data_IF_697753654048
#
_entry.id   IF_697753654048
#
_cell.length_a   1.000
_cell.length_b   1.000
_cell.length_c   1.000
_cell.angle_alpha   90.00
_cell.angle_beta   90.00
_cell.angle_gamma   90.00
#
_symmetry.space_group_name_H-M   'P 1'
#
loop_
_entity.id
_entity.type
_entity.pdbx_description
1 polymer ?
#
# COMPACT_ATOMS: atom_id res chain seq x y z
N UNK A 1 -20.85 4.89 9.06
CA UNK A 1 -21.26 4.93 7.69
C UNK A 1 -20.68 5.05 6.47
N UNK A 2 -18.94 3.96 6.24
CA UNK A 2 -18.49 4.80 5.40
C UNK A 2 -18.97 3.78 3.69
N UNK A 3 -18.83 4.78 2.80
CA UNK A 3 -19.68 5.03 1.83
C UNK A 3 -18.45 4.03 0.69
N UNK A 4 -19.05 2.32 1.23
CA UNK A 4 -18.33 1.84 -0.11
C UNK A 4 -19.18 2.19 -1.73
N UNK A 5 -18.28 3.14 -1.89
CA UNK A 5 -18.79 3.65 -3.35
C UNK A 5 -18.23 3.17 -4.12
N UNK A 6 -18.26 2.62 -5.32
CA UNK A 6 -17.88 1.69 -6.30
C UNK A 6 -16.50 1.27 -6.43
N UNK A 7 -15.81 0.80 -5.78
CA UNK A 7 -14.66 0.61 -5.68
C UNK A 7 -14.26 -0.03 -6.79
N UNK A 8 -14.14 -0.16 -8.21
CA UNK A 8 -12.91 -0.75 -8.83
C UNK A 8 -12.55 -1.56 -8.70
N UNK A 9 -12.76 -2.66 -8.05
CA UNK A 9 -11.69 -3.63 -7.03
C UNK A 9 -11.26 -5.01 -8.45
N UNK A 10 -10.03 -5.13 -8.67
CA UNK A 10 -9.60 -6.25 -9.58
C UNK A 10 -9.04 -7.26 -9.18
N UNK A 11 -9.47 -8.09 -9.08
CA UNK A 11 -8.51 -9.51 -8.60
C UNK A 11 -7.30 -9.63 -10.05
N UNK A 12 -6.33 -10.04 -9.35
CA UNK A 12 -5.25 -10.39 -9.90
C UNK A 12 -4.79 -11.58 -9.20
N UNK A 13 -4.54 -12.73 -10.12
CA UNK A 13 -3.59 -13.81 -9.71
C UNK A 13 -2.08 -13.94 -9.69
N UNK A 14 -1.61 -14.30 -8.22
CA UNK A 14 -0.43 -14.16 -8.21
C UNK A 14 -0.18 -15.69 -8.70
N UNK A 15 1.34 -15.45 -9.42
CA UNK A 15 2.07 -17.01 -9.77
C UNK A 15 1.69 -18.44 -8.76
N UNK A 16 1.33 -17.59 -7.68
CA UNK A 16 1.15 -18.98 -6.35
C UNK A 16 -0.13 -19.26 -6.09
N UNK A 17 -1.15 -18.95 -6.79
CA UNK A 17 -2.29 -19.05 -7.22
C UNK A 17 -3.47 -18.50 -6.47
N UNK A 18 -2.72 -17.44 -5.77
CA UNK A 18 -3.72 -16.23 -4.44
C UNK A 18 -4.23 -15.57 -5.59
N UNK A 19 -5.40 -14.95 -5.40
CA UNK A 19 -6.10 -13.80 -5.92
C UNK A 19 -5.94 -12.51 -4.92
N UNK A 20 -5.55 -11.37 -5.21
CA UNK A 20 -5.47 -10.11 -4.98
C UNK A 20 -6.51 -9.40 -5.05
N UNK A 21 -6.72 -8.50 -3.95
CA UNK A 21 -7.92 -7.59 -4.89
C UNK A 21 -7.10 -6.18 -4.79
N UNK A 22 -6.89 -5.76 -6.04
CA UNK A 22 -6.37 -4.46 -6.04
C UNK A 22 -7.00 -3.43 -6.84
N UNK A 23 -6.97 -1.95 -6.35
CA UNK A 23 -7.64 -0.90 -6.49
C UNK A 23 -6.92 0.37 -7.82
N UNK A 24 -7.06 0.13 -9.00
CA UNK A 24 -6.51 0.98 -9.85
C UNK A 24 -6.75 2.11 -9.34
N UNK A 25 -5.69 3.45 -8.91
CA UNK A 25 -5.92 4.70 -8.71
C UNK A 25 -6.35 5.49 -9.97
N UNK A 26 -7.20 6.11 -10.00
CA UNK A 26 -8.68 7.08 -10.75
C UNK A 26 -7.24 8.33 -11.55
N UNK A 27 -7.61 8.62 -12.50
CA UNK A 27 -7.38 9.98 -13.22
C UNK A 27 -6.84 11.27 -12.03
N UNK A 28 -7.93 11.03 -11.08
CA UNK A 28 -8.00 12.35 -10.26
C UNK A 28 -6.80 12.74 -9.04
N UNK A 29 -6.57 11.52 -8.59
CA UNK A 29 -5.27 10.86 -7.41
C UNK A 29 -4.06 11.00 -8.55
N UNK A 30 -4.10 10.90 -9.42
CA UNK A 30 -2.95 10.82 -10.64
C UNK A 30 -2.52 11.65 -10.55
N UNK A 31 -3.30 12.91 -11.22
CA UNK A 31 -2.89 14.78 -11.43
C UNK A 31 -2.87 15.22 -9.94
N UNK A 32 -3.43 14.72 -9.44
CA UNK A 32 -2.54 15.48 -7.92
C UNK A 32 -1.42 15.04 -7.54
N UNK A 33 -1.11 13.76 -7.74
CA UNK A 33 -0.12 13.41 -7.35
C UNK A 33 1.25 14.33 -8.01
N UNK A 34 0.50 14.07 -9.66
CA UNK A 34 1.53 15.20 -10.41
C UNK A 34 1.75 16.56 -10.03
N UNK A 35 0.43 17.07 -10.16
CA UNK A 35 0.72 18.61 -9.51
C UNK A 35 2.09 18.79 -8.05
N UNK A 36 2.13 17.95 -7.03
CA UNK A 36 2.50 17.81 -5.77
C UNK A 36 4.13 17.67 -5.92
N UNK A 37 4.36 16.63 -6.91
CA UNK A 37 5.59 16.44 -7.84
C UNK A 37 5.90 17.62 -8.40
N UNK A 38 5.61 18.58 -9.52
CA UNK A 38 5.66 19.57 -10.02
C UNK A 38 6.03 20.68 -9.03
N UNK A 39 5.25 21.15 -8.21
CA UNK A 39 6.11 21.89 -7.20
C UNK A 39 6.88 21.54 -6.63
N UNK A 40 7.39 20.53 -5.70
CA UNK A 40 8.91 19.85 -5.50
C UNK A 40 9.98 20.78 -6.23
N UNK A 41 9.58 19.98 -7.85
CA UNK A 41 10.35 20.13 -8.93
C UNK A 41 10.49 22.23 -9.61
N UNK A 42 9.40 22.46 -9.22
CA UNK A 42 9.69 24.08 -9.41
C UNK A 42 9.80 24.77 -7.96
N UNK A 43 10.39 23.96 -7.24
CA UNK A 43 10.73 24.91 -6.05
C UNK A 43 12.37 24.28 -6.05
N UNK A 44 12.69 23.46 -6.32
CA UNK A 44 14.34 22.80 -6.40
C UNK A 44 14.76 23.35 -7.48
N UNK A 45 14.14 23.95 -8.96
CA UNK A 45 14.37 24.45 -9.62
C UNK A 45 14.42 26.04 -9.78
N UNK A 46 13.77 26.73 -8.92
CA UNK A 46 13.79 27.52 -8.45
C UNK A 46 15.18 28.30 -7.47
N UNK A 47 14.91 27.48 -6.39
CA UNK A 47 16.29 27.58 -5.47
C UNK A 47 17.49 27.64 -6.17
N UNK A 48 17.86 26.45 -7.24
CA UNK A 48 18.82 26.38 -8.39
C UNK A 48 19.34 27.26 -9.21
N UNK A 49 18.13 28.46 -9.19
CA UNK A 49 18.06 28.86 -10.35
C UNK A 49 18.74 30.38 -9.69
N UNK A 50 17.97 30.67 -8.08
CA UNK A 50 18.72 31.93 -7.36
C UNK A 50 20.15 31.94 -7.59
N UNK A 51 20.91 30.40 -7.13
CA UNK A 51 22.26 30.66 -6.60
C UNK A 51 23.16 30.54 -7.89
N UNK A 52 22.97 29.69 -9.16
CA UNK A 52 24.01 29.67 -10.36
C UNK A 52 23.63 30.89 -11.61
N UNK A 53 22.28 31.73 -10.93
CA UNK A 53 21.99 32.87 -12.01
C UNK A 53 23.20 33.60 -11.73
N UNK A 54 24.16 33.80 -10.64
CA UNK A 54 25.28 34.30 -10.51
C UNK A 54 26.42 34.54 -11.01
N UNK A 55 26.97 33.37 -12.00
CA UNK A 55 27.54 32.51 -12.94
C UNK A 55 27.62 32.95 -13.81
N UNK A 56 26.78 33.53 -14.99
CA UNK A 56 26.48 34.35 -16.01
C UNK A 56 26.33 32.71 -16.71
N UNK A 57 26.77 32.87 -17.81
CA UNK A 57 26.69 31.23 -19.29
C UNK A 57 27.40 30.17 -18.80
N UNK A 58 28.31 29.92 -17.46
CA UNK A 58 28.36 29.08 -17.08
C UNK A 58 27.59 28.49 -15.85
N UNK A 59 26.68 29.36 -15.86
CA UNK A 59 25.81 28.87 -14.60
C UNK A 59 24.37 29.02 -15.15
N UNK A 60 23.97 29.34 -16.24
CA UNK A 60 22.80 28.40 -17.31
C UNK A 60 23.40 27.48 -17.65
N UNK A 61 24.16 26.81 -18.04
CA UNK A 61 24.83 25.74 -18.24
C UNK A 61 24.57 24.69 -17.10
N UNK A 62 24.79 25.15 -15.59
CA UNK A 62 24.56 23.73 -14.74
C UNK A 62 23.12 23.94 -14.30
N UNK A 63 22.49 25.68 -14.99
CA UNK A 63 20.75 25.22 -14.19
C UNK A 63 20.21 24.07 -15.55
N UNK A 64 20.67 24.03 -16.97
CA UNK A 64 19.85 23.48 -17.89
C UNK A 64 20.48 22.19 -17.51
N UNK A 65 21.84 21.57 -16.83
CA UNK A 65 22.26 19.98 -16.24
C UNK A 65 21.45 19.68 -15.07
N UNK A 66 21.04 20.36 -13.94
CA UNK A 66 20.23 20.44 -12.94
C UNK A 66 18.33 19.45 -13.57
N UNK A 67 18.15 20.71 -14.50
CA UNK A 67 16.82 20.82 -14.87
C UNK A 67 16.53 19.54 -15.67
N UNK A 68 17.82 18.76 -16.66
CA UNK A 68 17.42 17.60 -17.24
C UNK A 68 17.41 16.57 -16.44
N UNK A 69 18.50 16.49 -15.20
CA UNK A 69 18.69 15.35 -14.10
C UNK A 69 17.43 15.70 -13.23
N UNK A 70 16.63 16.16 -13.07
CA UNK A 70 15.49 16.47 -12.25
C UNK A 70 14.19 16.06 -13.00
N UNK A 71 14.22 16.51 -14.05
CA UNK A 71 13.02 16.11 -14.93
C UNK A 71 13.11 14.62 -14.79
N UNK A 72 14.04 14.05 -15.47
CA UNK A 72 13.69 12.43 -15.53
C UNK A 72 14.35 11.49 -14.49
N UNK A 73 15.29 12.05 -13.84
CA UNK A 73 16.11 11.74 -12.62
C UNK A 73 15.09 11.36 -11.71
N UNK A 74 14.59 12.30 -11.34
CA UNK A 74 13.69 12.60 -10.07
C UNK A 74 12.84 11.59 -10.04
N UNK A 75 11.81 11.17 -10.74
CA UNK A 75 10.69 9.51 -10.87
C UNK A 75 11.58 8.87 -11.01
N UNK A 76 12.55 8.63 -11.86
CA UNK A 76 13.04 7.48 -12.11
C UNK A 76 13.80 7.07 -10.42
N UNK A 77 14.08 7.94 -9.92
CA UNK A 77 14.98 7.75 -8.50
C UNK A 77 13.57 7.45 -7.40
N UNK A 78 12.98 7.88 -7.02
CA UNK A 78 11.61 7.69 -6.26
C UNK A 78 11.00 6.29 -6.60
N UNK A 79 10.61 6.33 -7.77
CA UNK A 79 9.73 4.98 -8.52
C UNK A 79 10.85 4.09 -8.00
N UNK A 80 12.00 3.95 -8.44
CA UNK A 80 12.76 3.08 -8.10
C UNK A 80 12.62 2.00 -6.58
N UNK A 81 12.92 3.07 -5.54
CA UNK A 81 13.24 2.79 -4.29
C UNK A 81 11.84 2.08 -3.78
N UNK A 82 10.57 2.91 -4.11
CA UNK A 82 9.07 2.09 -3.47
C UNK A 82 7.88 2.47 -4.29
N UNK A 83 8.52 2.55 -5.49
CA UNK A 83 7.49 2.54 -6.09
C UNK A 83 6.44 3.78 -6.64
N UNK A 84 7.10 5.10 -5.34
CA UNK A 84 6.02 6.19 -5.04
C UNK A 84 7.56 7.25 -5.32
N UNK A 85 6.33 8.70 -5.91
CA UNK A 85 7.15 9.33 -5.49
C UNK A 85 6.52 10.58 -4.73
N UNK A 86 7.37 11.75 -3.87
CA UNK A 86 6.89 11.72 -2.73
C UNK A 86 4.84 12.63 -2.81
N UNK A 87 4.84 12.87 -3.94
CA UNK A 87 3.32 13.29 -4.60
C UNK A 87 2.62 11.75 -4.79
N UNK A 88 2.86 10.88 -5.03
CA UNK A 88 2.27 9.67 -4.89
C UNK A 88 2.22 9.18 -3.62
N UNK A 89 3.21 9.47 -3.00
CA UNK A 89 3.07 8.96 -0.99
C UNK A 89 2.13 9.99 -0.59
N UNK A 90 1.79 10.81 -1.27
CA UNK A 90 0.80 11.63 -0.13
C UNK A 90 -0.48 11.37 -0.44
N UNK A 91 -0.70 11.08 -1.49
CA UNK A 91 -1.98 10.52 -1.52
C UNK A 91 -1.90 8.41 -2.02
N UNK A 92 -1.57 7.89 -0.96
CA UNK A 92 -1.07 5.89 -0.87
C UNK A 92 -1.23 5.67 -2.48
N UNK A 93 -0.66 6.26 -3.12
CA UNK A 93 -0.82 5.21 -4.63
C UNK A 93 0.83 5.13 -4.84
N UNK A 94 0.89 3.72 -5.50
CA UNK A 94 1.97 3.30 -6.07
C UNK A 94 2.23 2.52 -7.07
N UNK A 95 3.34 2.27 -7.68
CA UNK A 95 3.37 1.75 -9.17
C UNK A 95 3.73 0.20 -8.64
N UNK A 96 3.34 -0.54 -9.44
CA UNK A 96 3.34 -1.89 -9.38
C UNK A 96 2.97 -2.61 -11.25
N UNK A 97 3.30 -3.93 -11.33
CA UNK A 97 3.23 -4.62 -12.45
C UNK A 97 1.22 -5.37 -12.53
N UNK A 98 1.82 -5.38 -14.04
CA UNK A 98 0.47 -5.77 -14.07
C UNK A 98 0.07 -7.32 -13.19
N UNK A 99 0.63 -8.01 -12.93
CA UNK A 99 0.43 -9.17 -11.31
C UNK A 99 0.71 -8.46 -10.48
N UNK A 100 0.46 -7.31 -10.17
CA UNK A 100 0.54 -6.38 -8.65
C UNK A 100 2.17 -6.46 -8.08
N UNK A 101 3.15 -7.48 -9.03
CA UNK A 101 4.39 -7.52 -8.09
C UNK A 101 5.03 -6.05 -8.42
N UNK A 102 6.10 -5.25 -7.30
CA UNK A 102 6.79 -4.29 -7.70
C UNK A 102 7.40 -4.31 -8.58
N UNK A 103 7.35 -2.92 -9.55
CA UNK A 103 7.40 -2.15 -11.00
C UNK A 103 9.56 -3.11 -10.77
N UNK A 104 9.74 -3.51 -12.42
CA UNK A 104 11.52 -3.10 -12.13
C UNK A 104 12.17 -1.99 -12.67
N UNK A 105 13.14 -2.10 -12.73
CA UNK A 105 14.00 -0.66 -12.39
C UNK A 105 13.77 -0.65 -14.82
N UNK A 106 13.77 -1.54 -15.62
CA UNK A 106 13.54 -1.40 -16.83
C UNK A 106 12.49 -1.04 -17.46
N UNK A 107 11.05 -1.53 -15.93
CA UNK A 107 9.60 -0.84 -16.73
C UNK A 107 9.66 0.51 -16.11
N UNK A 108 10.18 1.08 -15.11
CA UNK A 108 10.00 2.09 -14.61
C UNK A 108 11.18 3.32 -15.61
N UNK A 109 12.24 2.87 -15.86
CA UNK A 109 12.45 3.40 -17.27
C UNK A 109 11.69 3.85 -18.21
N UNK A 110 11.09 2.82 -19.38
CA UNK A 110 10.44 3.00 -19.89
C UNK A 110 9.17 3.43 -19.89
N UNK A 111 8.38 3.55 -18.61
CA UNK A 111 6.90 4.67 -18.53
C UNK A 111 7.59 5.55 -18.35
N UNK A 112 8.54 5.98 -17.69
CA UNK A 112 8.88 7.87 -17.43
C UNK A 112 9.93 8.13 -18.79
N UNK A 113 10.41 7.48 -19.58
CA UNK A 113 10.65 7.81 -21.11
C UNK A 113 9.54 8.03 -21.62
N UNK A 114 8.29 7.13 -22.08
CA UNK A 114 7.47 7.60 -22.65
C UNK A 114 6.63 8.71 -22.23
N UNK A 115 6.68 9.54 -21.01
CA UNK A 115 6.06 10.82 -20.44
C UNK A 115 6.41 11.94 -21.66
N UNK A 116 6.86 12.30 -22.33
CA UNK A 116 6.76 13.18 -23.39
C UNK A 116 5.35 13.06 -24.36
N UNK A 117 5.34 11.63 -24.60
CA UNK A 117 4.00 11.33 -25.31
C UNK A 117 2.87 11.47 -24.78
N UNK A 118 2.77 11.25 -23.65
CA UNK A 118 1.51 11.62 -22.99
C UNK A 118 1.18 13.21 -22.55
N UNK A 119 2.39 13.70 -22.63
CA UNK A 119 2.40 15.33 -22.60
C UNK A 119 1.68 16.08 -24.37
N UNK A 120 1.71 15.24 -25.60
CA UNK A 120 0.93 16.04 -26.43
C UNK A 120 -0.49 16.04 -26.30
N UNK A 121 -1.44 16.68 -27.18
CA UNK A 121 -0.38 18.05 -27.70
C UNK A 121 -0.10 18.96 -27.15
N UNK A 122 -0.98 18.98 -25.80
CA UNK A 122 -0.64 19.99 -24.90
C UNK A 122 -0.98 19.56 -23.20
N UNK A 123 -0.16 19.32 -22.61
CA UNK A 123 -0.02 19.84 -20.92
C UNK A 123 -0.92 18.28 -20.46
N UNK A 124 -0.54 17.35 -20.86
CA UNK A 124 -0.46 16.09 -20.88
C UNK A 124 -2.01 15.00 -20.83
N UNK A 125 -2.92 16.35 -21.98
CA UNK A 125 -4.03 15.63 -22.95
C UNK A 125 -3.86 14.32 -23.18
N UNK A 126 -3.27 13.76 -24.09
CA UNK A 126 -3.11 12.59 -24.42
C UNK A 126 -2.92 11.62 -23.59
N UNK A 127 -2.57 11.69 -22.39
CA UNK A 127 -2.27 10.75 -21.21
C UNK A 127 -4.06 10.65 -20.31
N UNK A 128 -4.26 11.82 -20.35
CA UNK A 128 -5.39 12.03 -19.80
C UNK A 128 -6.61 11.80 -20.86
N UNK A 129 -6.49 11.51 -21.73
CA UNK A 129 -7.39 10.59 -22.81
C UNK A 129 -7.63 9.46 -22.43
N UNK A 130 -6.00 8.74 -23.15
CA UNK A 130 -6.24 7.69 -22.37
C UNK A 130 -6.51 6.48 -21.18
N UNK A 131 -6.36 7.23 -20.26
CA UNK A 131 -6.65 6.75 -19.03
C UNK A 131 -7.79 7.16 -18.64
N UNK A 132 -8.59 8.22 -19.27
CA UNK A 132 -10.10 7.55 -19.02
C UNK A 132 -11.07 6.74 -19.97
N UNK A 133 -10.07 6.14 -21.13
CA UNK A 133 -10.91 5.36 -22.04
C UNK A 133 -10.04 3.77 -21.67
N UNK A 134 -9.85 3.24 -20.52
CA UNK A 134 -9.46 2.66 -20.09
C UNK A 134 -9.28 2.23 -18.60
N UNK A 135 -10.41 1.18 -18.44
CA UNK A 135 -10.62 0.79 -16.87
C UNK A 135 -9.72 0.62 -16.23
N UNK A 136 -8.47 0.21 -16.12
CA UNK A 136 -7.29 0.61 -15.51
C UNK A 136 -6.78 1.68 -15.29
N UNK A 137 -6.89 2.48 -15.85
CA UNK A 137 -6.36 4.51 -15.97
C UNK A 137 -5.14 4.56 -16.15
N UNK A 138 -4.49 3.26 -17.05
CA UNK A 138 -3.25 3.18 -17.77
C UNK A 138 -2.80 4.26 -18.85
N UNK A 139 -1.78 4.92 -18.66
CA UNK A 139 -1.09 5.97 -19.48
C UNK A 139 -0.53 4.99 -20.28
N UNK A 140 0.01 5.48 -21.45
CA UNK A 140 0.69 5.34 -23.00
C UNK A 140 2.04 4.42 -22.25
N UNK A 141 2.62 5.14 -21.39
CA UNK A 141 4.17 4.80 -21.01
C UNK A 141 3.78 3.31 -19.87
N UNK A 142 2.42 3.24 -19.14
CA UNK A 142 2.11 2.36 -18.16
C UNK A 142 1.82 0.94 -18.99
N UNK A 143 0.81 1.36 -20.10
CA UNK A 143 0.87 0.20 -21.09
C UNK A 143 1.98 -0.65 -21.56
N UNK A 144 3.12 0.09 -22.27
CA UNK A 144 4.37 0.08 -22.93
C UNK A 144 5.11 -0.78 -21.67
N UNK A 145 5.34 -0.57 -20.35
CA UNK A 145 5.85 -0.51 -19.64
C UNK A 145 5.12 -1.57 -18.71
N UNK A 146 3.81 -2.83 -19.33
CA UNK A 146 3.19 -3.44 -18.15
C UNK A 146 3.13 -3.23 -17.04
N UNK A 147 2.64 -1.81 -16.61
CA UNK A 147 2.57 -1.32 -15.02
C UNK A 147 1.41 -0.51 -14.78
N UNK A 148 0.77 -0.52 -13.87
CA UNK A 148 -0.26 0.23 -13.24
C UNK A 148 0.12 0.94 -12.30
N UNK A 149 -1.05 1.63 -12.02
CA UNK A 149 -0.87 2.58 -10.38
C UNK A 149 -1.93 2.28 -9.85
N UNK A 150 -1.95 1.97 -8.62
CA UNK A 150 -2.63 1.72 -7.51
C UNK A 150 -2.77 1.99 -6.42
N UNK A 151 -4.10 2.05 -5.66
CA UNK A 151 -3.86 2.74 -3.97
C UNK A 151 -2.84 1.93 -3.38
N UNK A 152 -2.16 2.46 -2.40
CA UNK A 152 -1.68 2.12 -1.89
C UNK A 152 -2.45 1.58 -0.32
N UNK A 153 -3.10 0.79 -0.87
CA UNK A 153 -4.01 0.59 0.70
C UNK A 153 -3.26 -0.15 1.71
N UNK A 154 -2.77 0.64 2.76
CA UNK A 154 -2.09 0.12 4.13
C UNK A 154 -2.34 -1.09 3.60
N UNK A 155 -2.07 -2.33 3.71
CA UNK A 155 -2.79 -3.42 5.00
C UNK A 155 -2.39 -2.63 5.87
N UNK A 156 -4.16 -2.15 6.19
CA UNK A 156 -4.90 -1.89 7.30
C UNK A 156 -3.46 -2.53 8.84
N UNK A 157 -3.31 -2.02 9.28
CA UNK A 157 -2.11 -2.60 10.47
C UNK A 157 -2.98 -4.18 10.78
N UNK A 158 -2.71 -5.38 10.95
CA UNK A 158 -3.51 -6.06 11.35
C UNK A 158 -4.40 -5.36 12.76
N UNK A 159 -5.51 -5.13 13.26
CA UNK A 159 -6.02 -4.61 14.46
C UNK A 159 -4.68 -5.40 15.54
N UNK A 160 -4.37 -4.86 16.58
CA UNK A 160 -3.52 -5.46 17.44
C UNK A 160 -4.30 -6.04 17.86
N UNK A 161 -4.56 -7.34 17.91
CA UNK A 161 -4.68 -8.19 19.24
C UNK A 161 -5.10 -7.81 20.45
N UNK A 162 -6.07 -8.01 21.30
CA UNK A 162 -6.03 -7.79 22.78
C UNK A 162 -4.47 -8.21 23.33
N UNK A 163 -4.20 -7.76 24.08
CA UNK A 163 -3.37 -8.03 25.23
C UNK A 163 -3.67 -9.47 25.90
N UNK A 164 -3.12 -10.83 25.70
CA UNK A 164 -3.61 -12.18 26.09
C UNK A 164 -3.01 -13.31 25.51
N UNK A 165 -2.23 -14.03 26.97
CA UNK A 165 -1.86 -15.55 26.78
C UNK A 165 -2.30 -16.30 25.32
N UNK A 166 -0.93 -16.58 24.73
CA UNK A 166 -1.44 -17.74 23.65
C UNK A 166 -1.98 -18.71 23.76
N UNK A 167 -3.06 -19.25 23.57
CA UNK A 167 -3.67 -20.93 23.72
C UNK A 167 -3.75 -21.36 22.22
N UNK A 168 -3.02 -22.70 22.74
CA UNK A 168 -3.26 -23.75 21.31
C UNK A 168 -4.10 -24.08 22.14
N UNK A 169 -5.02 -24.76 20.88
CA UNK A 169 -6.23 -24.97 20.20
C UNK A 169 -6.24 -26.43 20.20
N UNK A 170 -7.22 -27.07 21.39
CA UNK A 170 -7.60 -28.31 21.54
C UNK A 170 -7.90 -29.21 20.67
N UNK A 171 -8.55 -28.40 19.86
CA UNK A 171 -9.59 -28.94 18.48
C UNK A 171 -9.00 -28.03 17.19
N UNK A 172 -8.54 -28.92 16.10
CA UNK A 172 -8.72 -28.62 14.93
C UNK A 172 -9.74 -27.93 14.46
N UNK A 173 -9.73 -26.77 14.27
CA UNK A 173 -10.67 -25.81 13.66
C UNK A 173 -10.70 -25.85 12.50
N UNK A 174 -11.83 -26.07 11.74
CA UNK A 174 -11.58 -25.48 9.95
C UNK A 174 -11.33 -23.98 9.81
N UNK A 175 -10.77 -23.87 8.39
CA UNK A 175 -10.27 -22.30 8.07
C UNK A 175 -11.52 -21.38 8.63
N UNK A 176 -13.13 -22.02 8.23
CA UNK A 176 -14.20 -20.74 8.49
C UNK A 176 -13.83 -20.41 10.00
N UNK A 177 -13.84 -21.57 10.87
CA UNK A 177 -13.97 -21.15 12.09
C UNK A 177 -12.49 -19.77 12.69
N UNK A 178 -11.34 -20.78 11.89
CA UNK A 178 -10.47 -19.78 12.42
C UNK A 178 -10.41 -18.44 11.53
N UNK A 179 -11.26 -17.94 10.78
CA UNK A 179 -11.14 -16.54 10.44
C UNK A 179 -12.38 -16.03 10.93
N UNK A 180 -13.61 -16.69 11.85
CA UNK A 180 -14.50 -16.15 12.48
C UNK A 180 -13.60 -16.05 13.96
N UNK A 181 -12.45 -16.80 14.85
CA UNK A 181 -12.46 -16.67 15.57
C UNK A 181 -11.12 -14.94 15.58
N UNK A 182 -10.32 -15.10 14.11
CA UNK A 182 -9.49 -14.11 14.03
C UNK A 182 -10.77 -12.52 13.90
N UNK A 183 -11.66 -12.56 13.34
CA UNK A 183 -12.27 -11.60 12.96
C UNK A 183 -13.44 -11.03 14.68
N UNK A 184 -13.51 -12.20 15.50
CA UNK A 184 -14.14 -11.54 16.58
C UNK A 184 -12.80 -10.88 17.93
N UNK A 185 -11.63 -11.79 17.43
CA UNK A 185 -10.81 -11.42 18.20
C UNK A 185 -10.37 -9.49 17.63
N UNK A 186 -10.00 -9.31 16.31
CA UNK A 186 -9.91 -7.74 16.13
C UNK A 186 -10.46 -6.94 16.08
N UNK A 187 -12.05 -7.53 16.27
CA UNK A 187 -13.18 -6.37 16.57
C UNK A 187 -13.57 -6.42 18.04
N UNK A 188 -13.12 -6.79 18.72
CA UNK A 188 -13.03 -7.22 20.62
C UNK A 188 -13.03 -5.96 21.05
N UNK A 189 -12.32 -4.90 21.06
CA UNK A 189 -12.02 -3.37 21.49
C UNK A 189 -13.04 -2.48 20.78
N UNK A 190 -13.86 -2.74 19.84
CA UNK A 190 -15.26 -1.94 19.14
C UNK A 190 -16.49 -2.41 19.82
N UNK A 191 -16.29 -3.69 19.89
CA UNK A 191 -17.34 -4.12 20.68
C UNK A 191 -17.99 -3.70 22.03
N UNK A 192 -19.26 -3.62 22.37
CA UNK A 192 -19.41 -3.72 23.42
C UNK A 192 -19.90 -4.94 24.31
N UNK A 193 -19.34 -4.56 25.63
CA UNK A 193 -19.50 -6.13 27.05
C UNK A 193 -20.56 -6.94 26.21
N UNK A 194 -21.50 -6.64 26.35
CA UNK A 194 -23.03 -7.47 25.86
C UNK A 194 -22.65 -8.15 24.94
N UNK A 195 -22.57 -7.46 23.93
CA UNK A 195 -22.06 -8.02 22.43
C UNK A 195 -20.71 -8.70 22.18
N UNK A 196 -19.71 -8.98 22.69
CA UNK A 196 -18.65 -9.50 22.67
C UNK A 196 -19.40 -10.64 23.54
N UNK A 197 -19.46 -10.83 24.65
CA UNK A 197 -20.14 -12.09 25.51
C UNK A 197 -20.70 -12.57 24.64
N UNK A 198 -21.88 -12.43 23.67
CA UNK A 198 -23.05 -13.11 23.20
C UNK A 198 -22.11 -13.82 21.91
N UNK A 199 -21.19 -12.81 21.25
CA UNK A 199 -20.85 -13.65 20.15
C UNK A 199 -19.69 -14.91 20.53
N UNK A 200 -19.35 -14.75 22.09
CA UNK A 200 -18.07 -15.37 22.69
C UNK A 200 -18.59 -16.79 22.82
N UNK A 201 -19.98 -16.84 22.96
CA UNK A 201 -20.33 -17.79 23.73
C UNK A 201 -21.15 -18.26 22.45
N UNK A 202 -21.33 -17.78 21.68
CA UNK A 202 -22.01 -18.59 20.36
C UNK A 202 -20.69 -19.19 19.62
N UNK A 203 -19.15 -18.77 19.74
CA UNK A 203 -18.07 -19.30 18.96
C UNK A 203 -17.43 -20.52 19.76
N UNK A 204 -17.79 -19.99 21.28
CA UNK A 204 -17.01 -21.38 22.74
C UNK A 204 -18.40 -22.49 22.34
N UNK A 205 -19.14 -22.47 22.07
CA UNK A 205 -20.37 -23.45 22.16
C UNK A 205 -19.89 -24.90 21.56
N UNK A 206 -18.96 -24.81 20.77
CA UNK A 206 -18.15 -25.85 20.31
C UNK A 206 -17.20 -26.52 21.52
N UNK A 207 -16.60 -25.84 22.30
CA UNK A 207 -15.73 -26.21 23.48
C UNK A 207 -16.34 -26.44 25.12
N UNK A 208 -17.93 -25.99 25.09
CA UNK A 208 -18.40 -26.30 26.30
C UNK A 208 -18.03 -25.42 27.41
N UNK A 209 -17.88 -24.07 27.06
CA UNK A 209 -16.63 -23.34 28.40
C UNK A 209 -17.63 -22.30 28.64
N UNK A 210 -17.51 -21.75 29.54
CA UNK A 210 -18.40 -20.69 30.53
C UNK A 210 -17.59 -19.60 29.57
N UNK A 211 -18.90 -18.80 29.84
CA UNK A 211 -18.99 -17.15 28.48
C UNK A 211 -17.76 -16.37 29.00
N UNK A 212 -17.22 -16.34 30.02
CA UNK A 212 -15.93 -15.53 30.66
C UNK A 212 -14.27 -16.02 30.26
N UNK A 213 -14.35 -17.92 30.56
CA UNK A 213 -13.05 -18.00 29.98
C UNK A 213 -13.34 -18.24 28.25
N UNK A 214 -14.80 -18.56 27.85
CA UNK A 214 -14.46 -17.97 26.18
C UNK A 214 -14.08 -16.93 25.83
N UNK A 215 -13.86 -16.00 26.51
CA UNK A 215 -13.62 -14.92 25.82
C UNK A 215 -11.96 -14.84 25.44
N UNK A 216 -11.01 -14.79 26.71
CA UNK A 216 -9.93 -14.94 26.97
C UNK A 216 -8.90 -16.00 25.65
N UNK A 217 -9.86 -17.26 26.05
CA UNK A 217 -9.34 -18.36 25.10
C UNK A 217 -9.42 -17.81 23.66
N UNK A 218 -10.67 -17.44 23.13
CA UNK A 218 -10.83 -16.90 21.91
C UNK A 218 -9.75 -15.96 21.30
N UNK A 219 -9.65 -15.36 22.27
CA UNK A 219 -8.37 -14.24 22.11
C UNK A 219 -6.76 -15.10 22.12
N UNK A 220 -6.63 -16.12 22.43
CA UNK A 220 -5.58 -16.81 22.82
C UNK A 220 -5.66 -17.27 21.82
N UNK A 221 -6.52 -18.27 20.96
CA UNK A 221 -6.07 -19.06 19.59
C UNK A 221 -6.59 -17.72 18.65
N UNK A 222 -6.79 -16.61 18.60
CA UNK A 222 -6.65 -16.02 17.62
C UNK A 222 -5.00 -15.32 17.16
N UNK A 223 -4.52 -15.15 18.67
CA UNK A 223 -3.02 -15.21 18.83
C UNK A 223 -2.30 -15.77 18.25
N UNK A 224 -2.51 -17.71 18.67
CA UNK A 224 -2.14 -18.59 17.35
C UNK A 224 -2.06 -18.73 16.40
N UNK A 225 -3.39 -18.60 15.72
CA UNK A 225 -3.65 -18.15 13.85
C UNK A 225 -2.96 -17.18 13.61
N UNK A 226 -2.93 -16.15 14.47
CA UNK A 226 -2.23 -14.97 13.62
C UNK A 226 -0.44 -15.06 13.22
N UNK A 227 -0.03 -16.23 14.28
CA UNK A 227 1.32 -16.10 14.30
C UNK A 227 2.08 -15.23 15.37
N UNK A 228 1.44 -14.56 15.68
CA UNK A 228 2.32 -13.60 17.16
C UNK A 228 2.58 -14.83 18.01
N UNK A 229 3.95 -15.68 17.80
CA UNK A 229 4.48 -16.20 18.70
C UNK A 229 5.16 -15.49 19.22
N UNK A 230 4.96 -15.70 20.83
CA UNK A 230 5.41 -14.66 21.77
C UNK A 230 6.61 -14.80 21.70
N UNK A 231 6.99 -13.35 21.41
CA UNK A 231 8.51 -12.15 22.22
C UNK A 231 8.65 -12.79 23.43
N UNK A 232 8.40 -13.11 24.76
CA UNK A 232 8.21 -13.68 25.70
C UNK A 232 9.54 -14.90 25.66
N UNK A 233 9.82 -15.45 24.54
CA UNK A 233 10.84 -16.32 24.55
C UNK A 233 12.01 -15.80 24.40
N UNK A 234 12.08 -14.94 23.47
CA UNK A 234 13.34 -14.29 23.01
C UNK A 234 13.91 -13.34 24.26
N UNK A 235 13.14 -12.82 25.26
CA UNK A 235 13.62 -12.02 26.32
C UNK A 235 14.00 -13.07 27.00
N UNK A 236 13.67 -14.65 27.61
CA UNK A 236 13.73 -15.22 29.01
C UNK A 236 15.30 -15.90 27.92
N UNK A 237 15.18 -15.86 27.04
CA UNK A 237 16.79 -16.67 26.35
C UNK A 237 17.85 -15.33 26.49
N UNK A 238 17.62 -13.92 26.17
CA UNK A 238 18.59 -12.73 26.32
C UNK A 238 19.46 -13.00 28.15
N UNK A 239 18.37 -12.45 28.95
CA UNK A 239 18.73 -13.04 30.51
C UNK A 239 19.67 -13.99 30.66
N UNK A 240 19.67 -15.50 30.27
CA UNK A 240 20.57 -16.50 30.39
C UNK A 240 21.51 -16.74 29.79
N UNK A 241 21.95 -15.32 28.44
CA UNK A 241 23.62 -15.15 27.99
C UNK A 241 24.01 -13.93 29.17
N UNK A 242 23.57 -13.74 30.49
CA UNK A 242 24.78 -12.49 30.51
C UNK A 242 25.32 -13.43 32.29
#
# INVERSE_FOLDING_TARGET
>A
MLNHGLENREYVKLPEGVDIAITPAGVVSRSYAYIIDFLFRSLIMFVVSLVFSFLGDAGQGIILIIYFITSWGYNIFFEMKNGQTPGKKRLKIRVVQDNGLPASFSQIVVRNLLRPADMLPIGYFLGLVVMMFNSRFKRIGDWAAGTMVIYDDEVEARPELPKGNIEIPVLSLSTEEQLAVLAFAERSDELSDARRSELAAILAEPFKLETSEAQSMLVGYARFYSGQLSNSNEQAHSETVQ
#
